data_IF_381582107931
#
_entry.id   IF_381582107931
#
_cell.length_a   1.000
_cell.length_b   1.000
_cell.length_c   1.000
_cell.angle_alpha   90.00
_cell.angle_beta   90.00
_cell.angle_gamma   90.00
#
_symmetry.space_group_name_H-M   'P 1'
#
loop_
_entity.id
_entity.type
_entity.pdbx_description
1 polymer ?
#
# COMPACT_ATOMS: atom_id res chain seq x y z
N UNK A 1 -14.33 25.22 -10.61
CA UNK A 1 -14.06 23.99 -10.12
C UNK A 1 -14.34 23.74 -8.88
N UNK A 2 -14.81 23.47 -8.41
CA UNK A 2 -14.51 23.18 -6.34
C UNK A 2 -13.78 22.48 -6.13
N UNK A 3 -13.70 22.48 -4.69
CA UNK A 3 -12.54 21.77 -3.75
C UNK A 3 -12.71 20.66 -4.15
N UNK A 4 -13.95 20.00 -4.20
CA UNK A 4 -13.84 18.28 -3.89
C UNK A 4 -13.60 18.13 -5.59
N UNK A 5 -13.60 19.16 -6.76
CA UNK A 5 -13.20 18.43 -8.03
C UNK A 5 -11.30 18.26 -8.16
N UNK A 6 -10.75 19.40 -7.48
CA UNK A 6 -9.21 19.50 -7.33
C UNK A 6 -9.06 18.50 -7.13
N UNK A 7 -9.80 18.12 -5.60
CA UNK A 7 -8.83 17.27 -4.66
C UNK A 7 -9.51 15.39 -5.84
N UNK A 8 -10.47 15.25 -6.21
CA UNK A 8 -10.16 14.38 -7.51
C UNK A 8 -9.08 14.05 -8.26
N UNK A 9 -9.09 15.56 -9.09
CA UNK A 9 -8.04 15.44 -10.02
C UNK A 9 -6.55 15.02 -9.59
N UNK A 10 -6.47 15.76 -8.37
CA UNK A 10 -5.18 15.25 -7.79
C UNK A 10 -5.04 14.01 -7.62
N UNK A 11 -5.88 13.51 -6.66
CA UNK A 11 -5.69 11.88 -6.29
C UNK A 11 -5.89 10.73 -7.27
N UNK A 12 -6.41 11.12 -8.32
CA UNK A 12 -6.31 10.70 -9.79
C UNK A 12 -5.55 10.47 -10.16
N UNK A 13 -4.67 11.45 -10.68
CA UNK A 13 -3.27 11.87 -10.75
C UNK A 13 -2.30 11.47 -9.94
N UNK A 14 -2.21 10.79 -9.09
CA UNK A 14 -1.29 10.78 -7.74
C UNK A 14 -0.32 11.40 -7.27
N UNK A 15 -1.14 12.88 -7.21
CA UNK A 15 -0.34 13.95 -6.60
C UNK A 15 -0.76 14.55 -5.96
N UNK A 16 -0.38 13.72 -4.88
CA UNK A 16 -0.20 14.94 -3.03
C UNK A 16 -0.57 16.04 -3.13
N UNK A 17 -1.17 16.23 -2.00
CA UNK A 17 -2.18 17.64 -1.67
C UNK A 17 -2.29 17.56 -0.20
N UNK A 18 -2.54 18.86 0.51
CA UNK A 18 -2.72 19.19 1.36
C UNK A 18 -4.25 20.02 1.40
N UNK A 19 -5.23 19.64 2.29
CA UNK A 19 -6.42 20.88 2.55
C UNK A 19 -5.91 21.41 3.97
N UNK A 20 -6.05 22.20 3.63
CA UNK A 20 -5.92 23.08 4.91
C UNK A 20 -7.74 24.06 5.24
N UNK A 21 -8.31 23.62 6.22
CA UNK A 21 -9.70 24.03 6.48
C UNK A 21 -9.58 24.97 7.77
N UNK A 22 -9.99 25.98 7.75
CA UNK A 22 -10.09 27.51 8.83
C UNK A 22 -11.45 26.50 9.56
N UNK A 23 -11.21 26.78 11.22
CA UNK A 23 -11.75 26.22 11.98
C UNK A 23 -12.76 27.36 12.69
N UNK A 24 -11.77 28.42 13.10
CA UNK A 24 -12.63 29.97 13.51
C UNK A 24 -11.84 30.71 13.00
N UNK A 25 -12.37 31.85 13.47
CA UNK A 25 -12.21 33.42 12.93
C UNK A 25 -12.33 34.06 11.53
N UNK A 26 -12.12 35.10 11.15
CA UNK A 26 -12.78 35.39 10.08
C UNK A 26 -13.09 35.03 8.67
N UNK A 27 -12.60 33.97 8.68
CA UNK A 27 -12.10 33.39 7.62
C UNK A 27 -13.11 31.47 7.76
N UNK A 28 -13.74 31.40 9.03
CA UNK A 28 -14.18 30.27 9.49
C UNK A 28 -15.24 29.68 8.00
N UNK A 29 -14.76 28.27 8.08
CA UNK A 29 -15.67 27.26 6.79
C UNK A 29 -14.40 27.79 5.53
N UNK A 30 -13.30 28.61 5.14
CA UNK A 30 -12.83 28.34 4.21
C UNK A 30 -12.00 27.25 3.98
N UNK A 31 -11.68 26.58 3.48
CA UNK A 31 -10.60 25.84 2.60
C UNK A 31 -9.59 25.92 1.23
N UNK A 32 -8.45 25.48 1.78
CA UNK A 32 -7.19 26.17 0.68
C UNK A 32 -6.79 24.39 0.47
N UNK A 33 -6.24 23.95 -0.76
CA UNK A 33 -5.79 23.08 -1.15
C UNK A 33 -4.57 23.72 -1.44
N UNK A 34 -3.47 23.03 -1.15
CA UNK A 34 -2.04 23.49 -1.55
C UNK A 34 -1.16 21.93 -1.96
N UNK A 35 -0.21 22.16 -2.81
CA UNK A 35 0.47 21.08 -3.21
C UNK A 35 1.75 20.77 -2.50
N UNK A 36 2.15 19.44 -2.51
CA UNK A 36 3.48 19.30 -1.08
C UNK A 36 4.77 20.55 -1.26
N UNK A 37 4.64 20.98 -2.18
CA UNK A 37 5.54 22.13 -2.67
C UNK A 37 5.09 23.81 -1.48
N UNK A 38 3.59 23.49 -1.33
CA UNK A 38 2.92 24.60 -0.83
C UNK A 38 2.44 25.81 -2.25
N UNK A 39 2.44 25.06 -3.26
CA UNK A 39 1.45 25.92 -4.06
C UNK A 39 -0.03 25.84 -3.77
N UNK A 40 -0.99 27.08 -4.08
CA UNK A 40 -1.91 27.23 -4.22
C UNK A 40 -3.12 26.86 -5.37
N UNK A 41 -3.38 25.29 -5.15
CA UNK A 41 -4.07 24.47 -6.04
C UNK A 41 -5.27 25.02 -5.76
N UNK A 42 -6.14 25.14 -4.83
CA UNK A 42 -7.49 25.23 -4.61
C UNK A 42 -7.59 26.45 -3.29
N UNK A 43 -8.88 28.16 -3.82
CA UNK A 43 -8.97 29.22 -2.42
C UNK A 43 -7.73 30.14 -2.61
N UNK A 44 -8.16 30.87 -1.40
CA UNK A 44 -7.10 32.14 -1.02
C UNK A 44 -5.79 31.72 -0.58
N UNK A 45 -4.90 31.73 0.14
CA UNK A 45 -3.78 31.94 0.65
C UNK A 45 -3.91 31.84 2.24
N UNK A 46 -3.94 31.44 2.84
CA UNK A 46 -3.39 31.67 4.42
C UNK A 46 -2.36 32.39 4.97
N UNK A 47 -2.54 33.76 4.80
CA UNK A 47 -1.08 34.62 4.66
C UNK A 47 -0.50 34.08 6.26
N UNK A 48 1.12 34.03 6.03
CA UNK A 48 1.50 33.77 7.08
C UNK A 48 2.06 31.84 6.62
N UNK A 49 1.18 31.09 6.22
CA UNK A 49 0.82 29.72 6.41
C UNK A 49 2.08 29.31 5.68
N UNK A 50 2.83 28.04 6.09
CA UNK A 50 4.03 27.66 5.03
C UNK A 50 3.46 26.39 5.43
N UNK A 51 4.00 25.28 4.48
CA UNK A 51 3.98 24.02 4.13
C UNK A 51 4.83 23.21 5.81
N UNK A 52 4.70 22.07 6.77
CA UNK A 52 5.04 21.40 7.88
C UNK A 52 6.07 20.47 6.69
N UNK A 53 7.38 20.62 7.74
CA UNK A 53 8.44 18.96 7.23
C UNK A 53 7.73 18.19 7.34
N UNK A 54 6.31 17.50 8.06
CA UNK A 54 5.91 16.05 8.32
C UNK A 54 4.78 16.74 7.82
N UNK A 55 4.30 16.57 6.71
CA UNK A 55 3.04 16.72 6.75
C UNK A 55 2.22 15.23 7.13
N UNK A 56 1.14 15.68 8.14
CA UNK A 56 0.30 14.40 9.13
C UNK A 56 -0.93 15.67 9.06
N UNK A 57 -2.57 15.09 9.87
CA UNK A 57 -3.41 15.33 10.04
C UNK A 57 -2.86 16.36 11.71
N UNK A 58 -3.34 17.28 12.17
CA UNK A 58 -2.90 18.39 12.32
C UNK A 58 -3.94 19.59 12.60
N UNK A 59 -4.04 19.52 14.33
CA UNK A 59 -4.57 21.38 14.47
C UNK A 59 -3.21 21.75 14.83
N UNK A 60 -3.70 23.55 13.95
CA UNK A 60 -2.33 24.88 14.42
C UNK A 60 -2.97 26.22 13.97
N UNK A 61 -3.05 26.69 14.85
CA UNK A 61 -2.89 28.29 14.82
C UNK A 61 -2.48 29.06 13.85
N UNK A 62 -3.00 30.23 13.11
CA UNK A 62 -2.10 31.17 12.41
C UNK A 62 -3.33 32.58 12.39
N UNK A 63 -2.30 33.96 12.29
CA UNK A 63 -3.44 34.73 12.41
C UNK A 63 -4.57 34.91 12.84
N UNK A 64 -4.81 34.41 14.25
CA UNK A 64 -6.20 34.26 15.21
C UNK A 64 -7.48 33.57 14.81
N UNK A 65 -6.30 32.81 13.53
CA UNK A 65 -7.66 31.08 13.21
C UNK A 65 -7.04 30.08 13.91
N UNK A 66 -8.26 29.50 14.02
CA UNK A 66 -7.37 27.87 13.92
C UNK A 66 -7.77 27.16 12.58
N UNK A 67 -6.37 26.27 12.46
CA UNK A 67 -6.91 25.60 11.14
C UNK A 67 -6.89 24.19 11.33
N UNK A 68 -7.50 23.32 10.44
CA UNK A 68 -6.88 21.87 10.38
C UNK A 68 -6.05 21.46 9.15
N UNK A 69 -5.11 20.93 8.81
CA UNK A 69 -4.41 20.49 7.97
C UNK A 69 -4.78 18.87 7.97
N UNK A 70 -4.78 18.53 6.54
CA UNK A 70 -5.02 17.47 6.13
C UNK A 70 -4.41 16.73 5.18
N UNK A 71 -3.90 15.89 5.13
CA UNK A 71 -3.03 15.44 3.88
C UNK A 71 -4.38 14.53 3.51
N UNK A 72 -4.09 14.94 1.66
CA UNK A 72 -4.49 14.48 0.13
C UNK A 72 -4.44 13.21 0.27
N UNK A 73 -4.37 11.87 -0.10
CA UNK A 73 -2.99 11.19 -0.51
C UNK A 73 -4.30 10.07 -1.36
N UNK A 74 -4.03 9.75 -2.82
CA UNK A 74 -4.79 8.53 -2.81
C UNK A 74 -4.76 7.15 -2.19
N UNK A 75 -5.97 6.27 -1.74
CA UNK A 75 -5.76 5.60 -1.27
C UNK A 75 -4.59 4.55 -1.49
N UNK A 76 -3.53 3.87 -1.14
CA UNK A 76 -2.97 2.72 -1.46
C UNK A 76 -3.28 1.40 -2.04
N UNK A 77 -2.87 1.50 -3.50
CA UNK A 77 -2.86 0.52 -4.42
C UNK A 77 -2.51 -0.78 -4.03
N UNK A 78 -3.13 -2.11 -3.66
CA UNK A 78 -2.39 -3.43 -4.12
C UNK A 78 -2.75 -3.96 -5.25
N UNK A 79 -1.48 -4.86 -5.25
CA UNK A 79 -1.34 -5.81 -6.53
C UNK A 79 -1.36 -7.08 -5.91
N UNK A 80 -2.19 -8.33 -5.87
CA UNK A 80 -2.29 -9.36 -5.82
C UNK A 80 -2.25 -10.04 -6.94
N UNK A 81 -0.34 -11.02 -6.80
CA UNK A 81 -0.35 -11.99 -8.00
C UNK A 81 -0.57 -13.16 -7.25
N UNK A 82 -1.73 -13.98 -8.44
CA UNK A 82 -2.81 -15.61 -7.90
C UNK A 82 -3.95 -15.36 -7.03
N UNK A 83 -4.74 -15.66 -7.62
CA UNK A 83 -6.28 -16.17 -6.55
C UNK A 83 -6.55 -17.08 -6.12
N UNK A 84 -5.74 -17.49 -5.34
CA UNK A 84 -6.18 -18.87 -4.35
C UNK A 84 -6.86 -18.26 -3.25
N UNK A 85 -7.24 -19.11 -2.30
CA UNK A 85 -7.81 -18.89 -1.08
C UNK A 85 -7.47 -18.09 -0.18
N UNK A 86 -5.91 -17.81 -0.03
CA UNK A 86 -5.12 -16.90 0.75
C UNK A 86 -5.38 -15.32 0.00
N UNK A 87 -5.54 -15.37 -1.37
CA UNK A 87 -5.78 -14.01 -1.93
C UNK A 87 -7.01 -13.32 -1.74
N UNK A 88 -8.19 -13.97 -1.48
CA UNK A 88 -9.23 -13.82 -1.19
C UNK A 88 -9.37 -13.03 0.05
N UNK A 89 -8.84 -13.75 0.91
CA UNK A 89 -8.63 -13.18 2.54
C UNK A 89 -7.65 -12.37 2.57
N UNK A 90 -6.87 -12.06 1.57
CA UNK A 90 -5.92 -11.18 1.95
C UNK A 90 -6.21 -9.55 0.84
N UNK A 91 -7.22 -9.74 0.10
CA UNK A 91 -7.95 -8.98 -0.41
C UNK A 91 -8.97 -7.90 0.04
N UNK A 92 -10.02 -8.79 1.10
CA UNK A 92 -10.58 -8.51 1.74
C UNK A 92 -10.10 -7.97 2.80
N UNK A 93 -8.81 -8.49 3.46
CA UNK A 93 -7.83 -7.67 4.75
C UNK A 93 -8.03 -5.95 4.10
N UNK A 94 -7.20 -6.17 3.11
CA UNK A 94 -6.64 -4.90 2.36
C UNK A 94 -7.68 -4.07 2.22
N UNK A 95 -9.06 -4.26 1.26
CA UNK A 95 -10.31 -3.34 1.73
C UNK A 95 -10.50 -3.08 2.84
N UNK A 96 -10.43 -3.91 3.61
CA UNK A 96 -10.76 -3.67 5.14
C UNK A 96 -10.17 -2.20 5.59
N UNK A 97 -8.93 -2.34 5.08
CA UNK A 97 -7.86 -0.90 5.59
C UNK A 97 -7.82 -0.21 4.86
N UNK A 98 -8.77 -0.06 3.95
CA UNK A 98 -8.95 1.36 2.60
C UNK A 98 -7.89 1.53 1.44
N UNK A 99 -7.88 0.17 1.27
CA UNK A 99 -6.40 0.23 0.20
C UNK A 99 -7.49 -0.45 -0.98
N UNK A 100 -7.24 0.24 -2.06
CA UNK A 100 -7.54 -0.56 -3.24
C UNK A 100 -6.92 -1.61 -3.79
N UNK A 101 -8.07 -2.78 -4.45
CA UNK A 101 -7.21 -4.06 -4.84
C UNK A 101 -7.42 -4.63 -6.11
N UNK A 102 -6.10 -4.95 -6.58
CA UNK A 102 -6.30 -5.59 -8.28
C UNK A 102 -5.52 -6.91 -8.02
N UNK A 103 -6.40 -7.93 -8.10
CA UNK A 103 -5.91 -9.68 -8.48
C UNK A 103 -6.07 -9.69 -9.63
N UNK A 104 -4.47 -10.74 -9.79
CA UNK A 104 -4.51 -11.15 -11.31
C UNK A 104 -3.91 -12.77 -11.03
N UNK A 105 -4.61 -13.56 -12.08
CA UNK A 105 -4.55 -14.58 -12.41
C UNK A 105 -4.41 -15.28 -13.77
N UNK A 106 -3.62 -15.95 -13.87
CA UNK A 106 -3.67 -17.01 -15.15
C UNK A 106 -4.76 -17.69 -15.77
N UNK A 107 -5.65 -17.75 -14.30
CA UNK A 107 -6.70 -18.59 -14.44
C UNK A 107 -8.13 -17.97 -14.74
N UNK A 108 -8.42 -17.86 -15.56
CA UNK A 108 -10.67 -17.58 -15.42
C UNK A 108 -10.79 -17.77 -14.56
N UNK A 109 -10.90 -19.07 -14.03
CA UNK A 109 -12.29 -19.58 -13.08
C UNK A 109 -11.45 -19.57 -11.57
N UNK A 110 -10.73 -18.81 -11.50
CA UNK A 110 -10.22 -18.44 -10.22
C UNK A 110 -10.76 -16.65 -9.64
N UNK A 111 -10.96 -15.89 -10.85
CA UNK A 111 -11.44 -14.72 -10.94
C UNK A 111 -13.06 -14.38 -11.16
N UNK A 112 -13.58 -15.20 -10.37
CA UNK A 112 -15.12 -15.03 -10.73
C UNK A 112 -15.90 -13.88 -9.69
N UNK A 113 -17.02 -13.35 -9.76
CA UNK A 113 -17.29 -12.86 -9.04
C UNK A 113 -17.51 -12.95 -8.15
N UNK A 114 -17.73 -13.99 -7.08
CA UNK A 114 -18.66 -14.56 -6.04
C UNK A 114 -17.20 -15.36 -5.22
N UNK A 115 -16.25 -14.61 -5.62
CA UNK A 115 -15.17 -15.26 -4.93
C UNK A 115 -14.36 -13.54 -4.57
N UNK A 116 -14.87 -12.67 -4.72
CA UNK A 116 -14.42 -11.13 -4.35
C UNK A 116 -15.15 -10.22 -4.07
N UNK A 117 -14.72 -9.60 -3.13
CA UNK A 117 -16.03 -8.54 -3.04
C UNK A 117 -15.58 -7.42 -4.47
N UNK A 118 -16.90 -6.78 -4.47
CA UNK A 118 -17.01 -6.33 -5.80
C UNK A 118 -16.42 -4.92 -6.20
N UNK A 119 -15.53 -4.29 -4.85
CA UNK A 119 -14.51 -3.67 -4.92
C UNK A 119 -13.14 -3.73 -6.10
N UNK A 120 -13.02 -5.21 -5.46
CA UNK A 120 -11.66 -5.65 -6.32
C UNK A 120 -11.66 -5.80 -7.62
N UNK A 121 -10.59 -5.60 -8.03
CA UNK A 121 -10.34 -4.87 -9.99
C UNK A 121 -9.94 -6.38 -10.25
N UNK A 122 -10.27 -7.36 -10.87
CA UNK A 122 -9.93 -8.70 -11.47
C UNK A 122 -9.40 -8.66 -12.41
N UNK A 123 -8.21 -9.44 -12.86
CA UNK A 123 -7.44 -9.32 -14.10
C UNK A 123 -7.09 -10.82 -14.56
N UNK A 124 -7.88 -11.29 -15.50
CA UNK A 124 -7.50 -12.06 -16.08
C UNK A 124 -5.80 -11.95 -17.02
N UNK A 125 -4.97 -12.58 -16.52
CA UNK A 125 -3.71 -12.18 -17.17
C UNK A 125 -2.36 -13.30 -17.34
N UNK A 126 -1.97 -13.43 -18.25
CA UNK A 126 -0.52 -14.37 -18.31
C UNK A 126 0.47 -13.37 -17.43
N UNK A 127 1.57 -13.97 -15.88
CA UNK A 127 1.74 -13.64 -15.66
C UNK A 127 3.00 -12.82 -16.20
N UNK A 128 3.54 -13.29 -17.38
CA UNK A 128 4.61 -12.58 -18.22
C UNK A 128 3.94 -11.46 -18.85
N UNK A 129 3.22 -11.12 -19.05
CA UNK A 129 2.46 -9.97 -19.56
C UNK A 129 2.71 -8.87 -18.42
N UNK A 130 2.39 -8.97 -17.40
CA UNK A 130 2.46 -8.03 -16.30
C UNK A 130 2.81 -6.61 -16.65
N UNK A 131 3.86 -6.64 -16.88
CA UNK A 131 4.80 -5.17 -17.55
C UNK A 131 4.11 -4.77 -18.60
N UNK A 132 3.25 -5.15 -19.28
CA UNK A 132 3.51 -4.71 -20.87
C UNK A 132 1.83 -4.05 -20.47
N UNK A 133 0.89 -4.81 -19.76
CA UNK A 133 -0.18 -4.58 -19.76
C UNK A 133 -0.99 -3.81 -18.09
N UNK A 134 0.21 -3.84 -17.36
CA UNK A 134 -0.14 -3.03 -16.22
C UNK A 134 0.59 -1.62 -15.48
N UNK A 135 0.30 -0.52 -15.15
CA UNK A 135 1.00 0.28 -14.70
C UNK A 135 1.38 0.07 -13.50
N UNK A 136 2.43 -1.54 -13.13
CA UNK A 136 2.98 -1.42 -12.09
C UNK A 136 3.10 -0.11 -11.15
N UNK A 137 4.00 0.85 -11.35
CA UNK A 137 4.47 1.71 -10.59
C UNK A 137 3.06 2.59 -10.16
N UNK A 138 1.90 2.15 -10.21
CA UNK A 138 0.55 3.00 -9.43
C UNK A 138 0.39 2.07 -8.32
N UNK A 139 1.01 0.90 -8.22
CA UNK A 139 1.26 0.08 -7.03
C UNK A 139 2.22 0.49 -5.88
N UNK A 140 1.04 0.67 -4.63
CA UNK A 140 1.76 1.06 -3.57
C UNK A 140 2.32 -0.52 -2.78
N UNK A 141 2.20 -1.82 -2.65
CA UNK A 141 2.26 -2.96 -2.56
C UNK A 141 2.09 -4.17 -3.56
N UNK A 142 3.20 -4.90 -3.86
CA UNK A 142 2.73 -6.21 -4.57
C UNK A 142 2.87 -7.20 -3.65
N UNK A 143 1.33 -8.38 -3.61
CA UNK A 143 1.81 -9.23 -3.18
C UNK A 143 1.69 -10.83 -3.68
N UNK A 144 2.65 -11.48 -3.77
CA UNK A 144 2.95 -12.72 -5.28
C UNK A 144 2.48 -13.42 -3.89
N UNK A 145 1.49 -14.29 -4.28
CA UNK A 145 0.78 -15.46 -3.38
C UNK A 145 0.32 -16.69 -4.38
N UNK A 146 1.15 -16.84 -5.67
CA UNK A 146 1.01 -18.09 -6.54
C UNK A 146 1.01 -19.36 -5.97
N UNK A 147 0.36 -20.17 -7.42
CA UNK A 147 0.02 -21.32 -6.80
C UNK A 147 1.53 -22.43 -6.96
N UNK A 148 2.16 -21.93 -7.40
CA UNK A 148 3.83 -22.87 -7.76
C UNK A 148 4.78 -21.80 -8.37
N UNK A 149 6.05 -22.46 -7.39
CA UNK A 149 7.56 -21.60 -7.58
C UNK A 149 7.84 -20.82 -8.71
N UNK A 150 7.27 -21.67 -9.89
CA UNK A 150 7.96 -21.26 -11.59
C UNK A 150 7.37 -19.49 -11.60
N UNK A 151 5.97 -19.46 -11.01
CA UNK A 151 5.29 -18.11 -11.29
C UNK A 151 5.53 -17.10 -10.23
N UNK A 152 6.00 -17.45 -9.12
CA UNK A 152 6.72 -16.67 -8.30
C UNK A 152 7.66 -15.86 -8.99
N UNK A 153 8.86 -16.96 -10.04
CA UNK A 153 9.98 -15.98 -10.29
C UNK A 153 9.81 -15.20 -11.76
N UNK A 154 8.50 -15.56 -12.42
CA UNK A 154 8.09 -15.03 -13.37
C UNK A 154 7.10 -13.60 -12.70
N UNK A 155 6.62 -13.67 -12.00
CA UNK A 155 6.23 -12.20 -11.38
C UNK A 155 7.03 -11.70 -11.02
N UNK A 156 8.25 -11.79 -10.02
CA UNK A 156 9.30 -11.22 -9.58
C UNK A 156 10.37 -10.48 -10.62
N UNK A 157 10.48 -11.22 -11.60
CA UNK A 157 10.91 -10.18 -12.80
C UNK A 157 9.92 -9.39 -13.48
N UNK A 158 8.91 -9.40 -13.61
CA UNK A 158 8.14 -8.53 -13.84
C UNK A 158 8.02 -7.15 -13.41
N UNK A 159 8.16 -7.02 -12.33
CA UNK A 159 8.11 -6.42 -10.91
C UNK A 159 9.14 -5.95 -10.60
N UNK A 160 10.64 -6.28 -11.04
CA UNK A 160 11.74 -6.03 -10.84
C UNK A 160 11.83 -4.24 -10.64
N UNK A 161 11.62 -3.55 -11.82
CA UNK A 161 12.12 -2.36 -12.40
C UNK A 161 11.41 -1.63 -11.68
N UNK A 162 9.92 -1.85 -11.06
CA UNK A 162 9.19 -0.52 -10.37
C UNK A 162 9.34 -0.81 -8.97
N UNK A 163 9.62 -2.25 -8.04
CA UNK A 163 10.18 -2.65 -6.45
C UNK A 163 9.48 -1.26 -5.75
N UNK A 164 7.99 -1.50 -5.64
CA UNK A 164 7.35 -0.68 -4.40
C UNK A 164 7.66 -0.99 -3.53
N UNK A 165 7.00 0.34 -2.26
CA UNK A 165 7.81 0.23 -0.91
C UNK A 165 7.40 -1.52 -0.29
N UNK A 166 6.85 -2.41 -0.32
CA UNK A 166 6.08 -3.77 -0.32
C UNK A 166 6.45 -4.53 -1.48
N UNK A 167 7.09 -5.53 -1.59
CA UNK A 167 6.91 -7.22 -1.84
C UNK A 167 7.05 -7.68 -1.18
N UNK A 168 5.80 -8.41 -0.97
CA UNK A 168 5.93 -9.71 -0.56
C UNK A 168 5.16 -11.17 -1.28
N UNK A 169 6.31 -11.83 -0.67
CA UNK A 169 5.83 -13.53 -1.51
C UNK A 169 5.42 -14.38 -0.20
N UNK A 170 4.95 -15.49 -0.54
CA UNK A 170 4.48 -15.97 0.23
C UNK A 170 5.24 -17.61 -0.27
N UNK A 171 5.55 -18.36 1.09
CA UNK A 171 6.18 -19.60 1.09
C UNK A 171 6.93 -20.13 2.19
N UNK A 172 7.05 -21.29 2.26
CA UNK A 172 8.06 -21.78 3.61
C UNK A 172 9.40 -21.00 3.80
N UNK A 173 9.97 -21.08 4.93
CA UNK A 173 11.55 -20.53 4.74
C UNK A 173 11.76 -21.09 3.83
N UNK A 174 11.92 -22.62 3.88
CA UNK A 174 13.16 -23.34 2.54
C UNK A 174 12.65 -22.58 1.44
N UNK A 175 11.47 -22.60 0.95
CA UNK A 175 11.18 -22.36 -0.20
C UNK A 175 11.63 -20.64 -0.35
N UNK A 176 11.53 -19.96 0.28
CA UNK A 176 11.84 -18.61 -0.09
C UNK A 176 13.21 -18.48 0.29
N UNK A 177 13.78 -19.21 0.64
CA UNK A 177 15.13 -19.17 0.61
C UNK A 177 16.28 -19.33 -0.56
N UNK A 178 15.67 -20.63 -1.31
CA UNK A 178 15.78 -20.71 -2.47
C UNK A 178 15.44 -20.11 -3.86
N UNK A 179 14.62 -19.69 -3.47
CA UNK A 179 13.71 -18.35 -4.42
C UNK A 179 14.62 -17.38 -4.55
N UNK A 180 15.35 -17.11 -3.40
CA UNK A 180 16.03 -15.25 -3.27
C UNK A 180 17.46 -16.07 -4.18
N UNK A 181 17.87 -17.29 -3.82
CA UNK A 181 19.23 -17.73 -4.18
C UNK A 181 19.02 -17.54 -5.63
N UNK A 182 18.05 -18.41 -6.11
CA UNK A 182 17.74 -18.16 -7.65
C UNK A 182 17.90 -16.84 -8.46
N UNK A 183 17.17 -15.87 -7.67
CA UNK A 183 17.00 -14.09 -8.19
C UNK A 183 18.29 -13.69 -8.48
N UNK A 184 19.49 -14.48 -7.06
CA UNK A 184 20.87 -14.02 -7.06
C UNK A 184 21.67 -14.57 -8.25
N UNK A 185 21.15 -15.43 -8.82
CA UNK A 185 22.06 -16.34 -10.06
C UNK A 185 21.47 -15.55 -11.41
N UNK A 186 20.55 -15.32 -11.34
CA UNK A 186 19.51 -13.99 -12.55
C UNK A 186 20.24 -13.20 -12.46
N UNK A 187 20.87 -12.43 -11.71
CA UNK A 187 21.15 -11.15 -11.66
C UNK A 187 20.69 -10.26 -11.13
N UNK A 188 19.76 -10.76 -9.81
CA UNK A 188 19.83 -9.65 -8.85
C UNK A 188 20.50 -8.84 -7.90
N UNK A 189 20.54 -7.87 -7.87
CA UNK A 189 21.76 -7.63 -6.68
C UNK A 189 21.03 -8.07 -5.24
N UNK A 190 22.24 -7.99 -4.48
CA UNK A 190 21.98 -8.32 -2.67
C UNK A 190 20.62 -7.02 -2.68
N UNK A 191 21.27 -5.79 -2.89
CA UNK A 191 20.15 -4.51 -2.74
C UNK A 191 18.44 -4.90 -3.15
N UNK A 192 18.49 -5.28 -4.17
CA UNK A 192 17.19 -5.88 -4.42
C UNK A 192 16.21 -7.27 -4.17
N UNK A 193 16.91 -7.71 -3.45
CA UNK A 193 16.63 -9.13 -3.11
C UNK A 193 15.81 -8.99 -1.40
N UNK A 194 16.84 -7.72 -0.86
CA UNK A 194 16.64 -7.36 0.53
C UNK A 194 15.54 -6.47 0.53
N UNK A 195 14.98 -5.71 -0.72
CA UNK A 195 13.66 -5.41 -0.84
C UNK A 195 12.41 -6.44 -0.79
N UNK A 196 12.51 -7.48 -1.03
CA UNK A 196 11.71 -8.16 -1.14
C UNK A 196 11.22 -9.01 0.47
N UNK A 197 10.09 -9.33 0.87
CA UNK A 197 9.34 -9.78 2.12
C UNK A 197 9.08 -11.09 2.03
N UNK A 198 10.19 -11.85 2.39
CA UNK A 198 9.79 -13.56 2.18
C UNK A 198 10.25 -14.63 3.50
N UNK A 199 9.44 -15.28 3.94
CA UNK A 199 8.05 -15.25 3.90
C UNK A 199 7.58 -14.24 4.48
N UNK A 200 6.56 -13.90 3.62
CA UNK A 200 5.61 -12.74 3.95
C UNK A 200 4.58 -13.11 5.11
N UNK A 201 4.59 -11.88 5.96
CA UNK A 201 3.78 -11.89 7.41
C UNK A 201 4.61 -11.30 8.52
N UNK A 202 4.23 -11.17 9.40
CA UNK A 202 4.37 -11.17 10.87
C UNK A 202 4.55 -12.53 11.17
N UNK A 203 5.37 -13.34 11.91
CA UNK A 203 5.40 -14.38 12.84
C UNK A 203 4.43 -14.14 14.03
N UNK A 204 3.06 -14.39 13.68
CA UNK A 204 1.94 -14.64 14.58
C UNK A 204 1.26 -15.73 15.02
N UNK A 205 1.99 -17.40 14.42
CA UNK A 205 0.94 -18.27 14.29
C UNK A 205 0.34 -18.89 13.03
N UNK A 206 0.41 -17.62 12.33
CA UNK A 206 -1.08 -18.09 11.38
C UNK A 206 -0.84 -19.26 11.02
N UNK A 207 -2.27 -19.95 10.58
CA UNK A 207 -2.73 -21.62 10.60
C UNK A 207 -3.66 -21.49 9.62
N UNK A 208 -4.93 -20.38 9.44
CA UNK A 208 -5.83 -20.41 8.90
C UNK A 208 -5.88 -19.38 7.34
N UNK A 209 -6.13 -19.13 6.51
CA UNK A 209 -5.93 -18.59 4.64
C UNK A 209 -6.23 -16.70 5.78
N UNK A 210 -7.61 -16.84 6.47
CA UNK A 210 -7.64 -15.84 7.42
C UNK A 210 -6.68 -15.36 8.46
N UNK A 211 -6.02 -16.11 8.86
CA UNK A 211 -4.67 -15.48 10.02
C UNK A 211 -3.94 -15.28 9.07
N UNK A 212 -3.86 -15.96 8.10
CA UNK A 212 -2.34 -15.72 7.24
C UNK A 212 -2.65 -14.49 6.19
N UNK A 213 -3.56 -13.88 5.97
CA UNK A 213 -4.06 -12.58 5.41
C UNK A 213 -3.58 -11.72 6.71
N UNK A 214 -4.06 -11.69 7.32
CA UNK A 214 -3.95 -10.54 9.05
C UNK A 214 -2.37 -10.80 8.92
N UNK A 215 -1.82 -11.47 9.14
CA UNK A 215 -0.50 -11.41 9.02
C UNK A 215 -0.03 -10.91 7.74
N UNK A 216 0.17 -11.03 6.62
CA UNK A 216 0.42 -9.93 5.61
C UNK A 216 0.04 -8.96 5.66
N UNK A 217 -1.36 -8.57 6.06
CA UNK A 217 -1.54 -7.01 5.84
C UNK A 217 -1.09 -6.26 7.06
N UNK A 218 -0.77 -6.77 8.44
CA UNK A 218 -0.22 -6.10 9.51
C UNK A 218 1.23 -6.04 9.01
N UNK A 219 1.78 -6.94 8.35
CA UNK A 219 3.25 -6.67 8.10
C UNK A 219 3.87 -5.04 6.83
N UNK A 220 2.38 -5.38 5.64
CA UNK A 220 2.53 -4.06 5.26
C UNK A 220 2.17 -3.00 6.04
N UNK A 221 1.64 -2.80 6.42
CA UNK A 221 0.84 -1.61 7.51
C UNK A 221 1.92 -1.85 8.33
N UNK A 222 2.82 -2.39 8.87
CA UNK A 222 4.01 -1.95 9.73
C UNK A 222 5.29 -1.32 9.09
N UNK A 223 5.67 -1.94 7.59
CA UNK A 223 6.85 -1.49 6.95
C UNK A 223 5.97 0.20 6.34
N UNK A 224 4.75 0.60 5.94
CA UNK A 224 4.39 1.72 5.35
C UNK A 224 4.47 2.36 6.25
N UNK A 225 4.49 2.00 7.71
CA UNK A 225 4.58 3.14 9.17
C UNK A 225 5.98 3.08 9.32
N UNK A 226 6.86 2.49 8.66
CA UNK A 226 7.95 2.66 9.59
C UNK A 226 8.22 1.73 10.77
N UNK A 227 7.57 0.48 11.13
CA UNK A 227 7.67 -0.15 12.42
C UNK A 227 8.11 -1.35 11.96
N UNK A 228 8.45 -2.11 13.15
CA UNK A 228 9.07 -3.59 13.08
C UNK A 228 8.06 -4.41 14.13
N UNK A 229 6.95 -4.60 13.92
CA UNK A 229 5.54 -5.22 14.25
C UNK A 229 5.65 -5.89 15.13
N UNK A 230 6.41 -5.09 16.39
CA UNK A 230 6.18 -5.71 17.92
C UNK A 230 5.75 -5.39 18.72
N UNK A 231 5.11 -6.02 20.11
CA UNK A 231 4.58 -6.16 20.52
C UNK A 231 4.52 -5.40 21.25
N UNK A 232 2.80 -4.01 21.75
CA UNK A 232 2.94 -2.58 22.45
C UNK A 232 3.38 -2.68 23.65
N UNK A 233 3.07 -4.21 24.28
CA UNK A 233 3.14 -4.70 25.64
C UNK A 233 4.17 -5.44 26.10
N UNK A 234 5.64 -5.37 25.30
CA UNK A 234 6.54 -5.52 25.55
C UNK A 234 7.38 -5.78 27.02
N UNK A 235 6.62 -5.37 28.21
CA UNK A 235 7.24 -5.80 29.35
C UNK A 235 6.64 -6.80 29.74
N UNK A 236 5.26 -7.79 29.60
CA UNK A 236 5.23 -8.70 29.70
C UNK A 236 5.50 -9.90 29.82
N UNK A 237 6.58 -10.08 28.54
CA UNK A 237 7.60 -11.47 27.75
C UNK A 237 8.70 -11.21 28.23
N UNK A 238 9.37 -10.15 28.94
CA UNK A 238 10.51 -10.61 29.38
C UNK A 238 10.80 -11.48 30.42
N UNK A 239 9.66 -11.88 31.18
CA UNK A 239 10.11 -12.77 32.81
C UNK A 239 9.47 -14.15 32.17
N UNK A 240 9.56 -14.73 31.31
CA UNK A 240 9.18 -16.26 30.79
C UNK A 240 10.34 -16.87 30.11
N UNK A 241 11.76 -16.32 30.11
CA UNK A 241 12.99 -17.40 29.59
C UNK A 241 13.95 -17.54 30.89
#
# INVERSE_FOLDING_TARGET
>A
MNVIDVIYERMGNHEPSVIVTVLSGARQGDKVVYSETGDILYGTAIEGFTMPERIQPQLFSIAQMECFLQPVEKAPEILILGAGHVSRCVADQFLFIGCGVTVVDDRKEYLKPEFFDSRVQRIHLDFKELQERLSLDSYTGIVVVTRAHEFDSVCLHQVRHVLPTYVGVMGSHKRIHHAFKVLRQEGWTDMEVNQLYGPIGLDIGAQTPEEIALSIVSEYVAVERHRKGQFLSAKRYQDEV
#
